data_IF_290871618989
#
_entry.id   IF_290871618989
#
_cell.length_a   1.000
_cell.length_b   1.000
_cell.length_c   1.000
_cell.angle_alpha   90.00
_cell.angle_beta   90.00
_cell.angle_gamma   90.00
#
_symmetry.space_group_name_H-M   'P 1'
#
loop_
_entity.id
_entity.type
_entity.pdbx_description
1 polymer ?
#
# COMPACT_ATOMS: atom_id res chain seq x y z
N UNK A 1 17.52 1.33 34.22
CA UNK A 1 17.37 2.24 33.38
C UNK A 1 16.59 3.13 33.35
N UNK A 2 16.84 4.86 33.76
CA UNK A 2 15.91 5.62 33.13
C UNK A 2 15.68 5.68 31.76
N UNK A 3 14.08 6.10 32.02
CA UNK A 3 13.50 5.97 30.59
C UNK A 3 14.40 6.82 29.70
N UNK A 4 14.08 6.59 28.63
CA UNK A 4 14.69 7.37 27.36
C UNK A 4 13.60 8.46 27.28
N UNK A 5 14.13 10.15 27.15
CA UNK A 5 13.67 11.20 26.88
C UNK A 5 13.74 11.13 25.36
N UNK A 6 12.90 11.95 24.59
CA UNK A 6 12.59 12.20 23.31
C UNK A 6 12.04 13.69 23.55
N UNK A 7 12.32 14.25 22.23
CA UNK A 7 11.70 15.77 22.06
C UNK A 7 10.52 15.92 20.97
N UNK A 8 9.92 16.70 20.79
CA UNK A 8 8.90 16.97 19.68
C UNK A 8 8.42 15.21 19.50
N UNK A 9 7.74 14.81 19.54
CA UNK A 9 7.29 13.59 19.12
C UNK A 9 6.18 13.99 18.18
N UNK A 10 5.90 13.40 17.49
CA UNK A 10 5.26 13.31 16.16
C UNK A 10 4.69 12.53 15.08
N UNK A 11 3.60 12.15 15.07
CA UNK A 11 2.63 11.43 14.19
C UNK A 11 2.20 12.02 12.95
N UNK A 12 2.79 11.39 11.90
CA UNK A 12 2.25 12.06 10.19
C UNK A 12 1.65 10.50 9.79
N UNK A 13 0.26 10.55 9.40
CA UNK A 13 -0.49 9.62 8.63
C UNK A 13 -0.41 9.80 6.67
N UNK A 14 0.29 9.40 6.03
CA UNK A 14 -0.42 9.29 4.70
C UNK A 14 -1.12 8.74 4.17
N UNK A 15 -2.47 9.02 4.14
CA UNK A 15 -3.62 7.72 3.75
C UNK A 15 -3.90 8.17 1.85
N UNK A 16 -4.22 7.24 1.33
CA UNK A 16 -4.36 7.20 -0.12
C UNK A 16 -6.10 6.61 0.04
N UNK A 17 -6.87 7.02 -0.78
CA UNK A 17 -8.60 6.37 -1.50
C UNK A 17 -8.28 6.75 -2.62
N UNK A 18 -8.68 5.38 -3.70
CA UNK A 18 -8.75 5.32 -4.64
C UNK A 18 -9.77 6.67 -5.37
N UNK A 19 -10.22 7.17 -6.20
CA UNK A 19 -11.27 8.28 -6.71
C UNK A 19 -12.18 6.94 -7.64
N UNK A 20 -13.60 7.56 -7.26
CA UNK A 20 -14.43 6.88 -7.89
C UNK A 20 -15.20 7.59 -9.06
N UNK A 21 -14.36 7.72 -10.32
CA UNK A 21 -14.61 8.37 -11.43
C UNK A 21 -16.21 7.48 -12.09
N UNK A 22 -16.29 6.72 -11.82
CA UNK A 22 -17.28 5.90 -12.59
C UNK A 22 -18.59 6.51 -12.42
N UNK A 23 -19.06 7.04 -11.07
CA UNK A 23 -20.02 6.92 -10.79
C UNK A 23 -20.30 8.90 -10.59
N UNK A 24 -21.00 9.73 -11.51
CA UNK A 24 -20.63 11.41 -11.11
C UNK A 24 -22.33 11.81 -9.84
N UNK A 25 -22.64 10.84 -9.23
CA UNK A 25 -23.32 11.29 -7.68
C UNK A 25 -23.22 10.23 -7.03
N UNK A 26 -21.79 9.88 -6.90
CA UNK A 26 -20.95 9.28 -5.77
C UNK A 26 -19.60 9.85 -5.71
N UNK A 27 -19.46 11.00 -5.62
CA UNK A 27 -18.37 11.81 -5.74
C UNK A 27 -17.57 11.20 -4.34
N UNK A 28 -16.84 10.33 -4.09
CA UNK A 28 -15.91 9.87 -2.82
C UNK A 28 -14.93 10.87 -2.06
N UNK A 29 -14.87 12.13 -2.90
CA UNK A 29 -13.80 13.00 -2.69
C UNK A 29 -14.32 13.30 -0.93
N UNK A 30 -14.83 13.35 -0.49
CA UNK A 30 -15.01 13.82 1.00
C UNK A 30 -15.08 12.38 1.58
N UNK A 31 -15.04 11.25 1.96
CA UNK A 31 -14.69 10.21 2.40
C UNK A 31 -13.43 10.03 3.21
N UNK A 32 -12.51 10.26 2.53
CA UNK A 32 -11.16 10.69 3.25
C UNK A 32 -11.11 11.05 4.06
N UNK A 33 -11.40 12.84 4.03
CA UNK A 33 -11.00 14.06 4.52
C UNK A 33 -12.26 13.99 5.88
N UNK A 34 -13.10 13.39 5.73
CA UNK A 34 -14.07 13.42 6.45
C UNK A 34 -13.74 12.34 7.83
N UNK A 35 -12.51 11.57 7.19
CA UNK A 35 -12.14 10.66 8.12
C UNK A 35 -10.81 11.49 9.24
N UNK A 36 -10.07 12.15 8.31
CA UNK A 36 -9.14 13.05 8.45
C UNK A 36 -9.86 13.79 9.77
N UNK A 37 -10.46 14.62 9.47
CA UNK A 37 -11.80 15.45 10.98
C UNK A 37 -12.08 14.77 11.76
N UNK A 38 -12.36 13.20 11.81
CA UNK A 38 -12.47 12.34 12.61
C UNK A 38 -11.56 11.66 13.66
N UNK A 39 -10.59 11.69 12.83
CA UNK A 39 -8.87 11.55 13.86
C UNK A 39 -8.77 13.36 14.73
N UNK A 40 -8.89 14.52 13.83
CA UNK A 40 -8.84 15.61 14.50
C UNK A 40 -10.23 15.43 16.11
N UNK A 41 -11.00 15.27 15.76
CA UNK A 41 -12.16 15.21 16.61
C UNK A 41 -11.55 14.26 18.37
N UNK A 42 -11.17 13.37 18.12
CA UNK A 42 -10.20 12.39 19.05
C UNK A 42 -9.15 13.24 19.65
N UNK A 43 -8.23 14.17 19.17
CA UNK A 43 -7.97 15.22 19.96
C UNK A 43 -8.35 16.09 20.65
N UNK A 44 -10.18 16.13 20.48
CA UNK A 44 -10.64 17.60 20.64
C UNK A 44 -10.15 18.79 19.81
N UNK A 45 -9.90 18.75 18.18
CA UNK A 45 -9.73 19.84 17.61
C UNK A 45 -11.03 19.53 16.09
N UNK A 46 -11.98 20.76 16.51
CA UNK A 46 -12.57 20.91 15.77
C UNK A 46 -12.64 21.42 14.30
N UNK A 47 -11.37 21.31 14.00
CA UNK A 47 -10.74 22.09 12.17
C UNK A 47 -11.76 20.96 10.50
N UNK A 48 -12.24 21.47 10.55
CA UNK A 48 -12.74 21.33 9.13
C UNK A 48 -11.73 20.97 7.74
N UNK A 49 -11.56 20.30 6.81
CA UNK A 49 -10.89 20.01 5.95
C UNK A 49 -11.70 19.86 4.91
N UNK A 50 -11.80 21.50 4.45
CA UNK A 50 -12.92 22.21 3.62
C UNK A 50 -11.97 22.03 1.94
N UNK A 51 -12.45 21.27 1.29
CA UNK A 51 -12.04 20.83 -0.37
C UNK A 51 -12.45 21.98 -1.16
N UNK A 52 -11.64 21.79 -2.57
CA UNK A 52 -11.91 22.52 -3.85
C UNK A 52 -10.83 21.81 -4.93
N UNK A 53 -11.88 20.83 -5.82
CA UNK A 53 -10.93 19.92 -7.09
C UNK A 53 -11.33 20.71 -7.98
N UNK A 54 -10.06 20.87 -8.87
CA UNK A 54 -9.71 21.57 -9.80
C UNK A 54 -9.07 20.59 -10.74
N UNK A 55 -8.90 21.12 -12.50
CA UNK A 55 -8.37 20.08 -13.56
C UNK A 55 -6.38 20.47 -13.39
N UNK A 56 -6.48 19.11 -13.07
CA UNK A 56 -4.93 18.84 -12.86
C UNK A 56 -4.26 17.18 -13.24
N UNK A 57 -3.21 17.26 -13.17
CA UNK A 57 -2.94 15.88 -12.35
C UNK A 57 -2.05 15.69 -11.46
N UNK A 58 -1.92 16.38 -10.74
CA UNK A 58 -1.58 16.91 -8.95
C UNK A 58 -2.19 18.22 -8.58
N UNK A 59 -3.11 17.90 -7.87
CA UNK A 59 -3.55 19.13 -7.52
C UNK A 59 -3.92 19.24 -6.00
N UNK A 60 -3.18 20.32 -5.57
CA UNK A 60 -3.52 20.36 -3.91
C UNK A 60 -5.23 20.74 -3.63
N UNK A 61 -5.34 20.67 -2.92
CA UNK A 61 -7.04 20.56 -2.33
C UNK A 61 -7.94 21.47 -1.49
N UNK A 62 -7.11 22.01 -0.82
CA UNK A 62 -7.44 23.21 0.47
C UNK A 62 -8.11 24.30 -0.27
N UNK A 63 -9.12 24.32 0.25
CA UNK A 63 -10.29 25.76 -0.03
C UNK A 63 -9.28 26.82 0.11
N UNK A 64 -8.43 26.89 1.24
CA UNK A 64 -8.00 27.62 1.98
C UNK A 64 -6.91 27.97 1.23
N UNK A 65 -6.13 27.77 0.35
CA UNK A 65 -5.09 27.72 -0.32
C UNK A 65 -4.54 29.53 -0.28
N UNK A 66 -3.28 29.41 -0.14
CA UNK A 66 -2.13 30.95 -0.19
C UNK A 66 -1.74 30.31 -1.74
N UNK A 67 -1.29 31.42 -1.95
CA UNK A 67 -0.42 31.11 -3.42
C UNK A 67 0.82 30.11 -3.09
N UNK A 68 1.43 29.61 -2.17
CA UNK A 68 2.18 29.01 -2.24
C UNK A 68 2.37 27.44 -0.75
N UNK A 69 1.03 27.45 -0.28
CA UNK A 69 1.17 26.58 0.72
C UNK A 69 -0.76 26.58 0.61
N UNK A 70 -0.84 24.57 0.35
CA UNK A 70 -1.99 24.44 0.85
C UNK A 70 -2.22 23.80 2.06
N UNK A 71 -1.64 23.28 3.06
CA UNK A 71 -1.67 23.37 4.45
C UNK A 71 -2.78 23.95 5.52
N UNK A 72 -3.59 22.87 6.13
CA UNK A 72 -3.93 23.63 6.94
C UNK A 72 -4.29 23.42 8.21
N UNK A 73 -3.42 25.00 8.58
CA UNK A 73 -2.85 24.45 10.17
C UNK A 73 -4.12 24.41 11.36
N UNK A 74 -3.54 23.70 12.54
CA UNK A 74 -4.46 23.97 13.60
C UNK A 74 -3.64 23.76 14.95
N UNK A 75 -3.97 24.15 15.77
CA UNK A 75 -3.43 24.11 17.51
C UNK A 75 -4.51 23.99 18.49
N UNK A 76 -4.30 23.40 19.29
CA UNK A 76 -4.89 23.45 21.04
C UNK A 76 -4.13 23.84 22.07
N UNK A 77 -3.64 24.68 22.69
CA UNK A 77 -3.10 25.18 23.93
C UNK A 77 -4.25 25.27 24.82
N UNK A 78 -3.91 23.86 25.48
CA UNK A 78 -4.73 22.83 26.58
C UNK A 78 -3.67 22.22 27.31
N UNK A 79 -3.91 21.81 28.56
CA UNK A 79 -3.57 20.71 29.56
C UNK A 79 -2.35 19.74 28.81
N UNK A 80 -2.98 18.88 27.66
CA UNK A 80 -1.74 19.00 26.52
C UNK A 80 -2.09 19.38 25.09
N UNK A 81 -0.72 20.58 25.16
CA UNK A 81 -0.84 21.09 23.74
C UNK A 81 -0.39 20.17 22.60
N UNK A 82 -1.26 20.46 21.54
CA UNK A 82 -0.98 19.81 20.14
C UNK A 82 -1.26 20.63 19.14
N UNK A 83 -0.29 20.79 18.09
CA UNK A 83 -0.10 21.32 16.96
C UNK A 83 -0.42 20.50 15.81
N UNK A 84 -0.04 20.58 14.74
CA UNK A 84 -0.28 20.01 13.73
C UNK A 84 -0.81 20.55 12.12
N UNK A 85 -0.55 19.89 10.80
CA UNK A 85 -1.72 20.00 9.66
C UNK A 85 -1.95 19.46 8.98
N UNK A 86 -3.46 19.69 7.76
CA UNK A 86 -3.46 18.72 7.62
C UNK A 86 -3.19 19.27 5.61
N UNK A 87 -2.76 18.09 5.17
CA UNK A 87 -2.28 18.31 3.78
C UNK A 87 -3.52 17.72 2.64
N UNK A 88 -4.47 18.44 1.94
CA UNK A 88 -5.05 17.13 1.08
C UNK A 88 -4.77 17.23 -0.36
N UNK A 89 -4.87 16.64 -0.78
CA UNK A 89 -4.33 16.55 -2.43
C UNK A 89 -4.48 15.41 -3.16
N UNK A 90 -4.76 15.76 -4.37
CA UNK A 90 -5.55 14.81 -5.65
C UNK A 90 -3.94 14.48 -6.24
N UNK A 91 -3.85 13.30 -6.48
CA UNK A 91 -2.86 12.88 -7.17
C UNK A 91 -3.51 11.79 -8.76
N UNK A 92 -3.94 12.34 -9.55
CA UNK A 92 -4.23 11.82 -10.74
C UNK A 92 -5.84 11.47 -10.33
N UNK A 93 -6.23 10.08 -10.21
CA UNK A 93 -6.93 9.48 -9.50
C UNK A 93 -7.05 8.79 -8.19
N UNK A 94 -6.32 9.72 -7.29
CA UNK A 94 -6.12 9.14 -5.79
C UNK A 94 -6.07 10.35 -4.78
N UNK A 95 -6.85 10.34 -4.47
CA UNK A 95 -7.23 11.49 -3.07
C UNK A 95 -6.10 10.87 -1.90
N UNK A 96 -5.48 12.04 -1.76
CA UNK A 96 -4.31 11.87 -0.72
C UNK A 96 -4.11 12.94 0.44
N UNK A 97 -4.34 12.53 2.08
CA UNK A 97 -4.11 12.88 3.19
C UNK A 97 -2.98 12.84 3.77
N UNK A 98 -2.41 13.86 4.01
CA UNK A 98 -0.94 13.98 4.85
C UNK A 98 -1.31 14.60 5.81
N UNK A 99 -1.88 14.02 7.06
CA UNK A 99 -2.22 14.37 8.41
C UNK A 99 -1.37 14.38 9.75
N UNK A 100 -0.98 15.29 10.07
CA UNK A 100 0.52 15.27 11.13
C UNK A 100 -0.47 16.19 12.86
N UNK A 101 0.22 15.16 13.73
CA UNK A 101 -0.45 15.76 15.10
C UNK A 101 0.76 15.55 15.74
N UNK A 102 1.27 16.36 16.44
CA UNK A 102 2.56 16.85 17.13
C UNK A 102 2.25 17.16 18.70
N UNK A 103 3.35 17.04 19.31
CA UNK A 103 3.73 17.88 20.45
C UNK A 103 4.41 19.43 19.61
N UNK A 104 3.82 20.36 20.20
CA UNK A 104 4.54 21.93 19.64
C UNK A 104 5.95 22.13 20.26
N UNK A 105 6.90 22.32 19.41
CA UNK A 105 8.43 22.39 19.85
C UNK A 105 8.34 23.35 20.71
N UNK A 106 7.87 24.66 20.81
CA UNK A 106 7.77 25.83 21.05
C UNK A 106 6.28 25.82 21.92
N UNK A 107 6.18 26.30 23.57
CA UNK A 107 5.07 27.02 23.71
C UNK A 107 4.80 27.93 22.65
N UNK A 108 3.28 28.57 23.53
CA UNK A 108 2.83 29.41 22.88
C UNK A 108 3.48 30.79 23.27
N UNK A 109 4.42 31.19 24.17
CA UNK A 109 5.50 32.14 24.27
C UNK A 109 6.65 31.99 24.02
N UNK A 110 6.69 31.29 22.98
CA UNK A 110 7.82 30.73 21.84
C UNK A 110 9.06 30.31 22.45
N UNK A 111 8.90 29.61 23.86
CA UNK A 111 9.88 29.07 24.95
C UNK A 111 9.97 27.78 24.03
N UNK A 112 10.79 26.77 24.52
CA UNK A 112 10.89 25.17 24.02
C UNK A 112 10.81 25.01 24.99
N UNK A 113 9.91 23.68 24.28
CA UNK A 113 9.34 22.48 25.18
C UNK A 113 10.50 21.68 26.01
N UNK A 114 9.83 21.18 27.34
CA UNK A 114 10.86 20.36 28.23
C UNK A 114 10.81 18.54 27.08
N UNK A 115 11.63 18.11 27.23
CA UNK A 115 11.64 16.48 26.78
C UNK A 115 10.53 15.95 27.43
N UNK A 116 9.84 14.67 26.97
CA UNK A 116 9.01 13.43 27.61
C UNK A 116 9.35 12.32 27.50
N UNK A 117 9.02 11.63 28.20
CA UNK A 117 8.54 9.92 28.35
C UNK A 117 8.46 9.26 26.88
N UNK A 118 9.10 8.55 25.91
CA UNK A 118 8.29 7.90 25.03
C UNK A 118 7.18 7.74 24.98
N UNK A 119 6.51 6.98 26.32
CA UNK A 119 4.89 6.81 26.53
C UNK A 119 4.74 8.05 26.15
N UNK A 120 4.69 9.38 25.40
CA UNK A 120 4.14 10.03 25.39
C UNK A 120 3.33 9.85 23.61
N UNK A 121 3.48 8.77 23.28
CA UNK A 121 3.51 8.32 21.91
C UNK A 121 1.38 7.96 22.08
N UNK A 122 1.66 7.11 23.21
CA UNK A 122 0.29 6.88 23.76
C UNK A 122 -0.90 7.99 23.98
N UNK A 123 -0.78 9.01 24.05
CA UNK A 123 -1.12 10.62 23.90
C UNK A 123 -1.54 10.98 22.63
N UNK A 124 -0.42 10.53 21.41
CA UNK A 124 -0.45 10.91 19.55
C UNK A 124 -1.23 9.81 19.08
N UNK A 125 -2.13 8.94 20.02
CA UNK A 125 -3.15 7.44 19.58
C UNK A 125 -4.52 7.49 20.60
N UNK A 126 -5.22 8.38 20.05
CA UNK A 126 -6.48 8.60 21.29
C UNK A 126 -7.45 7.55 20.18
N UNK A 127 -8.07 6.52 21.19
CA UNK A 127 -9.44 5.70 19.95
C UNK A 127 -8.84 4.74 19.10
N UNK A 128 -7.83 4.55 18.95
CA UNK A 128 -7.38 3.88 17.61
C UNK A 128 -7.29 4.60 16.40
N UNK A 129 -7.52 6.04 16.36
CA UNK A 129 -7.64 6.72 15.11
C UNK A 129 -6.69 6.92 13.82
N UNK A 130 -5.41 6.31 14.23
CA UNK A 130 -4.73 6.33 12.97
C UNK A 130 -4.64 4.63 12.35
N UNK A 131 -5.37 3.71 12.79
CA UNK A 131 -5.28 2.59 12.56
C UNK A 131 -5.89 2.65 11.16
N UNK A 132 -5.26 1.69 10.25
CA UNK A 132 -6.00 1.29 9.01
C UNK A 132 -7.41 0.69 8.92
N UNK A 133 -8.09 0.25 9.78
CA UNK A 133 -9.62 -0.31 10.12
C UNK A 133 -10.04 1.09 10.77
N UNK A 134 -9.47 1.87 11.29
CA UNK A 134 -10.46 3.40 11.23
C UNK A 134 -10.36 4.48 10.07
N UNK A 135 -9.64 4.11 9.52
CA UNK A 135 -8.87 4.79 8.56
C UNK A 135 -9.57 4.22 7.49
N UNK A 136 -9.52 3.40 6.80
CA UNK A 136 -10.55 2.40 5.76
C UNK A 136 -9.79 2.93 4.47
N UNK A 137 -8.57 3.33 4.35
CA UNK A 137 -8.09 3.77 3.22
C UNK A 137 -7.93 2.63 2.26
N UNK A 138 -8.53 2.89 0.51
CA UNK A 138 -8.75 2.25 -0.19
C UNK A 138 -7.33 1.21 -0.98
N UNK A 139 -6.22 2.58 -0.84
CA UNK A 139 -5.16 1.97 -1.74
C UNK A 139 -3.75 1.87 -0.13
N UNK A 140 -4.21 1.89 0.93
CA UNK A 140 -3.56 1.34 2.42
C UNK A 140 -3.18 3.31 2.84
N UNK A 141 -1.82 3.26 4.11
CA UNK A 141 -1.34 4.54 4.43
C UNK A 141 -0.30 3.84 5.37
N UNK A 142 0.63 4.96 5.24
CA UNK A 142 2.01 5.07 5.83
C UNK A 142 1.62 5.98 7.10
N UNK A 143 2.28 5.33 8.53
CA UNK A 143 2.19 5.90 9.27
C UNK A 143 3.87 6.59 9.47
N UNK A 144 4.11 7.55 9.61
CA UNK A 144 5.59 8.14 10.02
C UNK A 144 5.60 8.69 11.57
N UNK A 145 6.51 8.16 12.56
CA UNK A 145 6.70 8.73 13.54
C UNK A 145 7.78 9.58 13.29
N UNK A 146 7.96 10.70 13.99
CA UNK A 146 9.10 11.63 14.13
C UNK A 146 9.47 11.96 15.34
N UNK A 147 10.55 12.19 15.80
CA UNK A 147 10.67 12.37 17.30
C UNK A 147 12.67 12.96 17.15
N UNK A 148 12.68 13.81 18.38
CA UNK A 148 14.67 14.48 18.38
C UNK A 148 14.76 12.95 19.40
N UNK A 149 16.30 12.98 19.20
CA UNK A 149 17.08 12.05 20.31
C UNK A 149 17.43 13.00 21.35
N UNK A 150 18.43 13.99 20.62
CA UNK A 150 19.06 15.22 21.27
C UNK A 150 19.13 16.47 20.47
N UNK A 151 17.81 17.43 20.86
CA UNK A 151 17.84 18.69 20.36
C UNK A 151 18.92 19.58 20.27
N UNK A 152 19.55 19.57 21.29
CA UNK A 152 21.00 20.28 21.58
C UNK A 152 22.18 19.96 20.87
N UNK A 153 22.11 18.78 20.19
CA UNK A 153 23.86 17.92 19.89
C UNK A 153 23.94 17.36 18.39
N UNK A 154 24.61 17.90 17.17
CA UNK A 154 24.68 17.33 16.27
C UNK A 154 25.54 15.94 16.78
N UNK A 155 24.82 14.65 16.63
CA UNK A 155 25.85 13.68 16.81
C UNK A 155 26.26 13.58 15.50
N UNK A 156 27.69 12.96 15.66
CA UNK A 156 28.75 13.01 14.56
C UNK A 156 29.00 11.33 14.61
N UNK A 157 28.33 10.48 15.57
CA UNK A 157 28.68 9.09 15.69
C UNK A 157 27.53 8.42 15.72
N UNK A 158 26.72 7.97 15.34
CA UNK A 158 25.71 7.21 15.07
C UNK A 158 25.97 5.69 14.87
N UNK A 159 26.77 5.88 13.89
CA UNK A 159 27.52 4.91 13.32
C UNK A 159 28.10 3.53 13.93
N UNK A 160 28.19 3.56 14.58
CA UNK A 160 28.29 2.66 15.88
C UNK A 160 27.61 1.82 15.92
N UNK A 161 28.02 0.56 15.72
CA UNK A 161 26.98 -0.94 16.33
C UNK A 161 26.15 -0.66 17.37
N UNK A 162 26.93 -0.10 18.72
CA UNK A 162 26.27 0.08 19.98
C UNK A 162 24.80 1.08 19.56
N UNK A 163 25.50 2.42 18.83
CA UNK A 163 24.45 3.27 18.58
C UNK A 163 23.14 2.83 17.68
N UNK A 164 23.45 2.09 16.96
CA UNK A 164 22.24 1.57 16.10
C UNK A 164 22.11 0.70 16.93
N UNK A 165 22.62 0.07 17.47
CA UNK A 165 21.08 -0.65 18.61
C UNK A 165 20.13 -0.32 19.32
N UNK A 166 20.98 1.25 20.31
CA UNK A 166 20.43 1.89 21.11
C UNK A 166 19.11 2.59 20.52
N UNK A 167 19.45 3.19 19.15
CA UNK A 167 18.74 3.82 18.39
C UNK A 167 17.43 2.81 17.60
N UNK A 168 17.83 1.65 17.32
CA UNK A 168 16.58 0.78 17.51
C UNK A 168 15.82 0.27 18.28
N UNK A 169 16.42 0.52 19.43
CA UNK A 169 15.29 -0.07 20.98
C UNK A 169 14.71 0.68 20.80
N UNK A 170 15.37 2.43 20.96
CA UNK A 170 14.39 3.54 20.99
C UNK A 170 12.98 3.68 19.55
N UNK A 171 13.57 3.18 18.71
CA UNK A 171 12.34 3.02 17.40
C UNK A 171 11.34 2.21 18.36
N UNK A 172 12.08 0.74 18.29
CA UNK A 172 11.01 -0.52 18.76
C UNK A 172 10.17 0.49 20.12
N UNK A 173 10.79 1.09 20.69
CA UNK A 173 9.56 0.91 22.60
C UNK A 173 9.04 2.30 21.97
N UNK A 174 9.03 3.53 20.72
CA UNK A 174 8.13 4.59 20.28
C UNK A 174 7.15 3.85 19.67
N UNK A 175 7.15 2.52 18.43
CA UNK A 175 6.29 2.28 17.79
C UNK A 175 5.40 1.51 18.93
N UNK A 176 6.23 0.65 19.97
CA UNK A 176 4.96 -0.45 21.01
C UNK A 176 3.89 0.62 22.14
N UNK A 177 4.73 2.03 21.99
CA UNK A 177 3.99 2.92 23.18
C UNK A 177 3.06 3.77 21.72
N UNK A 178 2.80 3.42 20.69
CA UNK A 178 2.00 4.68 19.81
C UNK A 178 0.89 3.22 19.61
N UNK A 179 1.38 2.05 19.09
CA UNK A 179 0.40 0.66 18.62
C UNK A 179 -0.26 0.46 19.97
N UNK A 180 -1.55 0.24 19.21
CA UNK A 180 -2.43 -0.64 21.17
C UNK A 180 -2.10 -1.47 21.34
N UNK A 181 -2.15 -1.90 22.63
CA UNK A 181 -1.81 -3.07 23.30
C UNK A 181 -2.63 -4.29 22.74
N UNK A 182 -3.45 -3.86 22.37
CA UNK A 182 -4.52 -5.45 21.59
C UNK A 182 -4.24 -5.56 20.25
N UNK A 183 -3.53 -5.18 18.96
CA UNK A 183 -3.00 -5.07 18.03
C UNK A 183 -1.56 -5.54 18.16
N UNK A 184 -1.22 -6.85 17.11
CA UNK A 184 0.37 -7.12 17.57
C UNK A 184 1.04 -5.75 16.30
N UNK A 185 2.35 -5.74 17.27
CA UNK A 185 3.43 -4.47 16.21
C UNK A 185 3.93 -4.61 14.73
N UNK A 186 3.80 -3.90 14.26
CA UNK A 186 4.50 -4.73 13.00
C UNK A 186 5.59 -5.16 12.73
N UNK A 187 6.19 -5.78 11.80
CA UNK A 187 7.50 -6.36 12.54
C UNK A 187 8.34 -5.95 11.96
N UNK A 188 9.70 -5.25 12.44
CA UNK A 188 10.76 -5.10 11.72
C UNK A 188 10.89 -5.04 10.57
N UNK A 189 11.14 -4.41 9.23
CA UNK A 189 11.89 -5.01 8.05
C UNK A 189 13.07 -4.63 7.71
N UNK A 190 13.52 -3.15 8.44
CA UNK A 190 14.78 -2.79 7.97
C UNK A 190 14.89 -1.41 8.60
N UNK A 191 16.66 -0.73 8.85
CA UNK A 191 16.75 0.64 8.83
C UNK A 191 17.95 1.04 7.76
N UNK A 192 17.90 2.32 8.02
CA UNK A 192 18.65 3.27 6.88
C UNK A 192 19.28 4.63 7.85
N UNK A 193 19.69 5.04 6.67
CA UNK A 193 19.69 6.70 6.77
C UNK A 193 18.60 7.67 5.62
N UNK A 194 18.20 8.20 6.43
CA UNK A 194 17.87 9.57 5.54
C UNK A 194 17.65 11.00 5.73
N UNK A 195 17.91 11.76 4.66
CA UNK A 195 18.80 12.87 5.25
C UNK A 195 19.47 13.31 6.08
N UNK A 196 20.39 12.24 6.67
CA UNK A 196 21.25 12.66 7.62
C UNK A 196 20.71 12.26 8.74
N UNK A 197 19.68 11.50 9.22
CA UNK A 197 19.04 10.80 10.38
C UNK A 197 18.80 9.10 10.15
N UNK A 198 18.74 8.77 11.01
CA UNK A 198 18.63 7.22 11.00
C UNK A 198 17.14 7.04 11.40
N UNK A 199 16.75 5.69 10.34
CA UNK A 199 14.90 5.60 10.07
C UNK A 199 14.79 3.90 9.99
N UNK A 200 13.43 3.77 10.85
CA UNK A 200 13.52 2.53 10.48
C UNK A 200 12.09 2.18 10.21
N UNK A 201 11.93 0.79 9.44
CA UNK A 201 10.77 0.51 9.07
C UNK A 201 10.37 -0.50 9.47
N UNK A 202 8.79 -0.33 9.46
CA UNK A 202 8.38 -1.67 10.26
C UNK A 202 7.24 -2.37 9.16
N UNK A 203 6.68 -3.34 9.40
CA UNK A 203 5.54 -4.00 7.90
C UNK A 203 6.42 -4.66 6.73
N UNK A 204 6.42 -5.74 6.71
CA UNK A 204 7.20 -6.79 5.38
C UNK A 204 5.77 -6.26 4.41
N UNK A 205 6.17 -5.40 3.11
CA UNK A 205 5.32 -5.58 1.93
C UNK A 205 4.75 -6.86 1.41
N UNK A 206 5.35 -7.58 1.38
CA UNK A 206 5.28 -9.25 1.33
C UNK A 206 4.09 -9.88 2.32
N UNK A 207 4.07 -9.15 3.53
CA UNK A 207 2.97 -10.33 4.61
C UNK A 207 1.77 -9.55 4.17
N UNK A 208 0.92 -9.38 3.41
CA UNK A 208 0.02 -8.51 2.36
C UNK A 208 -1.34 -8.49 3.61
N UNK A 209 -1.97 -9.22 4.27
CA UNK A 209 -3.08 -9.70 4.84
C UNK A 209 -3.08 -8.84 5.91
N UNK A 210 -2.18 -8.32 6.81
CA UNK A 210 -1.30 -7.74 7.99
C UNK A 210 -0.73 -6.18 7.48
N UNK A 211 -0.34 -6.09 6.19
CA UNK A 211 0.28 -5.01 6.06
C UNK A 211 -0.03 -3.81 6.24
N UNK A 212 0.97 -3.14 7.26
CA UNK A 212 0.85 -1.81 7.76
C UNK A 212 2.10 -1.19 8.07
N UNK A 213 2.32 -0.16 7.07
CA UNK A 213 4.12 0.48 7.13
C UNK A 213 3.85 1.60 7.76
N UNK A 214 5.11 1.30 8.73
CA UNK A 214 5.59 2.11 9.62
C UNK A 214 6.56 2.55 9.27
N UNK A 215 6.47 3.90 9.71
CA UNK A 215 8.09 4.63 10.01
C UNK A 215 8.29 5.17 11.00
N UNK A 216 9.69 4.95 11.39
CA UNK A 216 10.38 5.70 13.37
C UNK A 216 11.17 6.28 12.33
N UNK A 217 11.53 7.96 12.16
CA UNK A 217 12.77 8.57 12.37
C UNK A 217 13.19 9.08 12.89
N UNK A 218 14.58 9.11 13.49
CA UNK A 218 14.68 9.59 14.88
C UNK A 218 16.01 10.96 14.00
N UNK A 219 15.32 11.98 14.86
CA UNK A 219 16.27 13.40 14.52
C UNK A 219 17.15 13.33 15.23
N UNK A 220 18.60 13.04 14.76
CA UNK A 220 19.73 13.54 15.18
C UNK A 220 21.01 15.25 14.53
N UNK A 221 20.18 15.82 13.57
CA UNK A 221 20.13 16.79 12.80
C UNK A 221 19.15 17.69 12.75
N UNK A 222 19.34 19.13 12.83
CA UNK A 222 18.13 19.61 12.38
C UNK A 222 18.13 20.20 10.47
N UNK A 223 18.77 19.30 9.97
CA UNK A 223 18.77 19.01 8.43
C UNK A 223 17.96 18.29 8.06
N UNK A 224 17.26 17.39 8.84
CA UNK A 224 16.31 16.33 8.94
C UNK A 224 15.24 16.99 8.48
N UNK A 225 14.82 18.06 9.91
CA UNK A 225 13.84 18.25 9.85
C UNK A 225 13.06 19.99 9.18
N UNK A 226 14.41 20.24 9.01
CA UNK A 226 13.83 20.95 7.43
C UNK A 226 13.75 20.16 6.32
N UNK A 227 14.82 19.19 5.79
CA UNK A 227 14.09 18.76 4.56
C UNK A 227 12.73 17.75 4.62
N UNK A 228 12.12 17.21 5.73
CA UNK A 228 10.94 16.54 5.86
C UNK A 228 10.24 17.94 5.67
N UNK A 229 10.17 18.75 6.15
CA UNK A 229 9.43 20.50 5.63
C UNK A 229 9.62 20.47 4.43
N UNK A 230 10.26 20.79 3.59
CA UNK A 230 10.94 20.82 1.92
C UNK A 230 10.05 19.78 1.49
N UNK A 231 10.57 18.34 1.56
CA UNK A 231 9.78 17.91 0.66
C UNK A 231 8.85 16.79 1.28
N UNK A 232 7.92 17.35 2.16
CA UNK A 232 6.52 17.09 2.83
C UNK A 232 5.62 16.74 1.49
N UNK A 233 5.67 17.19 0.59
CA UNK A 233 4.93 17.44 -0.81
C UNK A 233 4.96 16.38 -1.45
N UNK A 234 6.52 15.50 -1.72
CA UNK A 234 7.20 14.90 -2.17
C UNK A 234 7.21 13.35 -1.84
N UNK A 235 7.06 13.38 -0.21
CA UNK A 235 6.74 12.23 0.36
C UNK A 235 5.62 11.71 -0.04
N UNK A 236 4.40 12.63 0.13
CA UNK A 236 3.32 11.89 -0.31
C UNK A 236 2.89 11.68 -1.90
N UNK A 237 3.81 11.92 -3.06
CA UNK A 237 3.70 11.46 -3.72
C UNK A 237 4.34 10.17 -4.07
N UNK A 238 5.80 9.90 -3.11
CA UNK A 238 6.52 8.67 -3.12
C UNK A 238 5.52 7.36 -2.56
N UNK A 239 5.15 7.58 -1.13
CA UNK A 239 4.09 6.76 -0.45
C UNK A 239 3.13 6.41 -1.41
N UNK A 240 2.65 7.56 -2.24
CA UNK A 240 1.41 7.12 -2.98
C UNK A 240 1.31 6.19 -3.90
N UNK A 241 2.90 6.32 -4.73
CA UNK A 241 3.30 5.19 -5.66
C UNK A 241 3.35 3.67 -5.18
N UNK A 242 4.08 3.94 -3.85
CA UNK A 242 4.49 2.82 -3.15
C UNK A 242 3.28 2.14 -2.60
N UNK A 243 2.36 2.71 -2.51
CA UNK A 243 1.26 1.54 -1.68
C UNK A 243 0.06 1.46 -3.23
N UNK A 244 -0.07 2.40 -4.36
CA UNK A 244 -0.61 2.11 -5.80
C UNK A 244 -0.25 0.41 -5.81
N UNK A 245 1.68 0.47 -5.79
CA UNK A 245 2.32 -0.92 -6.57
C UNK A 245 1.74 -1.92 -5.37
N UNK A 246 1.81 -1.62 -4.04
CA UNK A 246 1.39 -2.59 -3.01
C UNK A 246 -0.13 -3.36 -3.26
N UNK A 247 -0.68 -2.07 -3.20
CA UNK A 247 -2.15 -2.65 -3.31
C UNK A 247 -2.66 -3.34 -5.01
N UNK A 248 -1.90 -3.12 -5.80
CA UNK A 248 -2.10 -3.55 -6.95
C UNK A 248 -1.35 -4.98 -6.92
N UNK A 249 -0.04 -5.20 -6.53
CA UNK A 249 0.13 -6.68 -5.90
C UNK A 249 -0.24 -7.22 -5.18
N UNK A 250 -1.18 -6.97 -4.21
CA UNK A 250 -1.98 -7.44 -3.20
C UNK A 250 -3.01 -8.29 -4.26
N UNK A 251 -3.87 -7.36 -5.20
CA UNK A 251 -4.89 -7.69 -5.36
C UNK A 251 -4.57 -8.68 -6.67
N UNK A 252 -3.70 -8.54 -7.35
CA UNK A 252 -3.03 -9.74 -8.29
C UNK A 252 -2.83 -10.80 -7.27
N UNK A 253 -2.52 -11.22 -6.20
CA UNK A 253 -2.43 -12.34 -5.65
C UNK A 253 -3.77 -12.99 -4.95
N UNK A 254 -4.52 -11.91 -4.82
CA UNK A 254 -6.12 -12.60 -4.54
C UNK A 254 -6.58 -13.25 -6.33
N UNK A 255 -6.52 -12.46 -6.92
CA UNK A 255 -6.88 -13.22 -8.11
C UNK A 255 -6.14 -14.09 -8.61
N UNK A 256 -4.68 -14.63 -8.21
CA UNK A 256 -4.06 -15.31 -8.81
C UNK A 256 -4.60 -16.73 -7.78
N UNK A 257 -4.89 -16.69 -6.59
CA UNK A 257 -5.68 -17.72 -5.58
C UNK A 257 -6.21 -18.24 -6.25
N UNK A 258 -7.83 -17.39 -6.86
CA UNK A 258 -9.33 -18.08 -7.55
C UNK A 258 -8.67 -18.58 -9.09
N UNK A 259 -7.60 -18.12 -9.72
CA UNK A 259 -7.07 -18.53 -10.91
C UNK A 259 -6.86 -19.74 -11.20
N UNK A 260 -5.59 -19.86 -10.01
CA UNK A 260 -5.13 -21.34 -9.74
C UNK A 260 -5.92 -22.44 -9.12
N UNK A 261 -6.86 -22.24 -8.44
CA UNK A 261 -7.83 -23.50 -8.43
C UNK A 261 -8.37 -23.49 -9.40
N UNK A 262 -8.96 -22.38 -10.60
CA UNK A 262 -9.93 -22.71 -11.59
C UNK A 262 -8.35 -23.35 -12.11
N UNK A 263 -7.38 -23.53 -12.52
CA UNK A 263 -6.76 -24.29 -13.53
C UNK A 263 -6.61 -25.54 -12.85
N UNK A 264 -6.50 -26.14 -11.97
CA UNK A 264 -7.29 -27.34 -11.41
C UNK A 264 -8.13 -27.65 -11.78
N UNK A 265 -9.66 -27.19 -12.03
CA UNK A 265 -10.73 -27.73 -12.81
C UNK A 265 -10.40 -27.57 -14.30
N UNK A 266 -9.52 -26.42 -15.02
CA UNK A 266 -8.90 -27.30 -16.10
C UNK A 266 -8.04 -28.16 -16.89
N UNK A 267 -7.16 -28.58 -15.78
CA UNK A 267 -6.59 -29.86 -15.66
C UNK A 267 -7.58 -30.72 -15.76
N UNK A 268 -8.85 -31.31 -14.79
CA UNK A 268 -9.21 -32.11 -14.50
C UNK A 268 -10.16 -32.51 -15.71
N UNK A 269 -11.16 -31.34 -16.35
CA UNK A 269 -11.62 -31.62 -17.66
C UNK A 269 -10.54 -32.01 -18.44
N UNK A 270 -9.12 -31.79 -18.95
CA UNK A 270 -8.32 -32.37 -20.21
C UNK A 270 -7.98 -33.53 -19.46
N UNK A 271 -8.16 -33.84 -18.38
CA UNK A 271 -7.95 -35.64 -17.75
C UNK A 271 -9.19 -36.55 -18.36
N UNK A 272 -10.41 -35.89 -18.28
CA UNK A 272 -11.28 -36.32 -19.10
C UNK A 272 -10.94 -37.16 -20.59
N UNK A 273 -10.42 -35.97 -20.98
CA UNK A 273 -10.30 -36.04 -22.44
C UNK A 273 -9.43 -37.07 -22.96
N UNK A 274 -8.27 -36.64 -21.77
CA UNK A 274 -7.18 -38.09 -22.10
C UNK A 274 -7.25 -39.41 -21.83
N UNK A 275 -7.99 -39.47 -20.75
CA UNK A 275 -8.26 -40.76 -20.43
C UNK A 275 -8.97 -41.47 -21.29
N UNK A 276 -9.93 -41.01 -22.33
CA UNK A 276 -10.36 -41.95 -23.03
C UNK A 276 -9.64 -42.69 -24.68
N UNK A 277 -10.19 -43.99 -24.50
CA UNK A 277 -8.93 -44.87 -25.44
C UNK A 277 -9.24 -44.27 -26.47
N UNK A 278 -8.22 -44.52 -27.54
CA UNK A 278 -8.16 -43.94 -28.56
C UNK A 278 -8.77 -45.09 -29.70
N UNK A 279 -9.03 -45.80 -29.41
CA UNK A 279 -10.06 -47.16 -30.49
C UNK A 279 -10.57 -47.79 -29.71
N UNK A 280 -11.65 -47.47 -29.33
CA UNK A 280 -12.81 -47.85 -28.99
C UNK A 280 -13.77 -47.18 -28.87
N UNK A 281 -15.27 -47.92 -29.88
CA UNK A 281 -16.78 -47.10 -29.42
C UNK A 281 -16.93 -46.90 -28.37
N UNK A 282 -17.44 -45.76 -27.93
CA UNK A 282 -17.95 -45.13 -26.75
C UNK A 282 -19.00 -45.91 -26.28
N UNK A 283 -18.25 -46.39 -24.90
CA UNK A 283 -20.08 -46.97 -23.99
C UNK A 283 -20.49 -45.49 -23.35
N UNK A 284 -21.80 -45.86 -23.10
CA UNK A 284 -22.49 -44.78 -23.02
C UNK A 284 -22.52 -43.95 -21.62
N UNK A 285 -21.28 -44.74 -20.56
CA UNK A 285 -20.98 -43.52 -19.85
C UNK A 285 -19.73 -42.80 -20.11
N UNK A 286 -19.02 -43.29 -20.48
CA UNK A 286 -17.90 -42.12 -21.53
C UNK A 286 -18.58 -40.98 -21.82
N UNK A 287 -19.69 -41.48 -23.22
CA UNK A 287 -20.29 -40.76 -24.41
C UNK A 287 -21.05 -39.49 -23.71
N UNK A 288 -21.55 -39.61 -22.18
CA UNK A 288 -22.13 -38.91 -21.32
C UNK A 288 -21.32 -37.95 -20.49
N UNK A 289 -20.47 -38.66 -20.27
CA UNK A 289 -19.12 -38.01 -19.19
C UNK A 289 -18.73 -36.49 -20.64
N UNK A 290 -18.50 -37.45 -21.73
CA UNK A 290 -17.95 -36.10 -22.84
C UNK A 290 -19.14 -35.53 -23.21
N UNK A 291 -20.54 -35.52 -22.68
CA UNK A 291 -21.48 -34.83 -23.20
C UNK A 291 -22.01 -33.49 -22.27
N UNK A 292 -21.35 -33.94 -20.53
CA UNK A 292 -21.35 -33.03 -19.37
C UNK A 292 -19.83 -32.34 -20.08
N UNK A 293 -18.65 -32.31 -20.31
CA UNK A 293 -17.75 -31.76 -20.32
C UNK A 293 -17.91 -30.78 -21.36
N UNK A 294 -18.83 -31.20 -22.87
CA UNK A 294 -19.20 -30.09 -23.67
C UNK A 294 -19.55 -29.45 -23.34
N UNK A 295 -20.75 -29.24 -22.59
CA UNK A 295 -21.26 -28.01 -21.97
C UNK A 295 -20.79 -27.11 -20.31
N UNK A 296 -20.09 -28.09 -19.80
CA UNK A 296 -19.01 -27.32 -18.71
C UNK A 296 -17.70 -26.64 -19.53
N UNK A 297 -17.46 -26.79 -20.52
CA UNK A 297 -15.79 -26.04 -20.97
C UNK A 297 -15.83 -24.81 -21.10
N UNK A 298 -17.08 -24.49 -21.95
CA UNK A 298 -17.07 -23.51 -22.52
C UNK A 298 -17.28 -22.42 -21.21
N UNK A 299 -17.81 -22.50 -20.02
CA UNK A 299 -18.52 -22.01 -19.20
C UNK A 299 -17.35 -21.48 -18.18
N UNK A 300 -16.42 -22.81 -18.13
CA UNK A 300 -15.40 -22.29 -17.37
C UNK A 300 -13.93 -21.82 -18.45
N UNK A 301 -13.73 -22.12 -19.91
CA UNK A 301 -12.99 -21.27 -20.50
C UNK A 301 -13.41 -19.59 -20.23
N UNK A 302 -14.51 -19.17 -20.19
CA UNK A 302 -14.87 -18.01 -20.14
C UNK A 302 -14.58 -17.65 -19.34
N UNK A 303 -14.58 -17.85 -17.98
CA UNK A 303 -14.53 -17.20 -16.32
C UNK A 303 -13.50 -17.40 -16.38
N UNK A 304 -12.31 -18.45 -17.05
CA UNK A 304 -11.12 -18.61 -16.99
C UNK A 304 -9.98 -17.40 -17.51
N UNK A 305 -10.43 -17.28 -18.84
CA UNK A 305 -9.93 -15.75 -19.49
C UNK A 305 -10.10 -14.42 -18.80
N UNK A 306 -11.13 -14.55 -18.15
CA UNK A 306 -12.11 -13.43 -17.36
C UNK A 306 -10.84 -13.49 -16.26
N UNK A 307 -10.46 -14.41 -15.71
CA UNK A 307 -9.68 -14.43 -14.57
C UNK A 307 -7.76 -13.83 -14.78
N UNK A 308 -7.62 -14.25 -15.96
CA UNK A 308 -6.66 -13.68 -16.67
C UNK A 308 -6.65 -12.62 -16.83
N UNK A 309 -7.56 -11.61 -17.40
CA UNK A 309 -7.82 -10.38 -17.76
C UNK A 309 -7.54 -9.42 -16.66
N UNK A 310 -8.49 -10.46 -15.66
CA UNK A 310 -8.54 -9.63 -14.33
C UNK A 310 -6.58 -9.53 -13.64
N UNK A 311 -6.20 -10.33 -14.10
CA UNK A 311 -4.60 -10.62 -13.09
C UNK A 311 -3.65 -9.52 -14.30
N UNK A 312 -4.19 -9.47 -15.77
CA UNK A 312 -3.34 -8.29 -16.33
C UNK A 312 -3.78 -7.08 -16.13
N UNK A 313 -4.63 -6.93 -15.39
CA UNK A 313 -5.23 -5.13 -15.12
C UNK A 313 -4.25 -4.64 -14.24
N UNK A 314 -3.85 -5.66 -13.02
CA UNK A 314 -2.89 -5.07 -12.18
C UNK A 314 -1.72 -4.73 -12.70
N UNK A 315 -0.94 -5.54 -13.92
CA UNK A 315 0.00 -5.40 -14.63
C UNK A 315 0.74 -3.86 -14.89
N UNK A 316 0.02 -3.50 -15.64
CA UNK A 316 -0.03 -2.21 -16.36
C UNK A 316 0.18 -0.91 -15.17
N UNK A 317 -1.28 -0.61 -14.01
CA UNK A 317 -0.81 -0.12 -13.00
C UNK A 317 0.53 0.02 -12.35
N UNK A 318 0.57 -1.56 -11.77
CA UNK A 318 2.14 -1.49 -10.90
C UNK A 318 3.05 -1.15 -11.63
N UNK A 319 3.21 -1.42 -12.84
CA UNK A 319 4.42 -0.90 -13.74
C UNK A 319 4.45 0.76 -13.68
N UNK A 320 3.34 1.16 -14.08
CA UNK A 320 3.54 2.98 -14.27
C UNK A 320 3.80 3.71 -12.78
N UNK A 321 3.30 3.07 -11.59
CA UNK A 321 3.33 3.55 -10.93
C UNK A 321 4.75 2.90 -9.79
N UNK A 322 5.77 2.01 -10.84
CA UNK A 322 7.20 2.09 -9.94
C UNK A 322 7.62 2.69 -11.11
N UNK A 323 7.55 3.06 -12.29
CA UNK A 323 8.22 4.05 -13.13
C UNK A 323 8.09 5.77 -12.50
N UNK A 324 6.62 5.92 -11.95
CA UNK A 324 6.16 7.31 -11.39
C UNK A 324 7.43 7.34 -9.53
N UNK A 325 7.02 6.29 -9.34
CA UNK A 325 8.09 6.24 -8.05
C UNK A 325 9.59 6.46 -8.33
N UNK A 326 10.44 5.75 -9.12
CA UNK A 326 11.21 5.67 -9.54
C UNK A 326 11.78 7.31 -10.05
N UNK A 327 10.61 8.03 -10.71
CA UNK A 327 10.99 9.10 -11.46
C UNK A 327 10.66 9.95 -10.11
N UNK A 328 10.29 10.28 -8.86
CA UNK A 328 10.31 10.97 -8.05
C UNK A 328 11.46 10.51 -7.01
N UNK A 329 11.56 9.54 -7.39
CA UNK A 329 13.33 9.42 -6.33
C UNK A 329 14.55 10.07 -7.14
N UNK A 330 14.06 10.00 -8.25
CA UNK A 330 15.29 10.95 -9.47
C UNK A 330 15.41 12.12 -9.15
N UNK A 331 13.75 13.01 -9.01
CA UNK A 331 14.07 14.22 -8.93
C UNK A 331 14.49 14.60 -7.65
N UNK A 332 14.61 14.29 -6.62
CA UNK A 332 14.90 14.29 -5.36
C UNK A 332 16.53 13.74 -5.46
N UNK A 333 17.07 13.00 -5.70
CA UNK A 333 18.40 12.58 -5.89
C UNK A 333 19.04 14.26 -6.49
N UNK A 334 18.32 14.29 -7.80
CA UNK A 334 18.58 15.68 -8.40
C UNK A 334 18.79 17.39 -7.59
N UNK A 335 18.10 17.18 -6.41
CA UNK A 335 17.64 17.97 -6.28
C UNK A 335 18.65 18.09 -4.71
N UNK A 336 19.08 16.95 -4.07
CA UNK A 336 19.83 16.50 -2.62
C UNK A 336 20.96 15.25 -3.77
N UNK A 337 22.46 15.72 -4.48
CA UNK A 337 22.78 14.90 -5.16
C UNK A 337 23.94 14.43 -4.07
N UNK A 338 23.97 14.95 -2.36
CA UNK A 338 24.63 14.26 -1.89
C UNK A 338 23.99 13.73 -0.78
N UNK A 339 22.80 13.45 -0.74
CA UNK A 339 21.86 12.77 -0.08
C UNK A 339 22.17 11.13 -0.79
N UNK A 340 22.17 10.18 0.31
CA UNK A 340 21.44 8.75 0.25
C UNK A 340 20.55 8.11 0.38
N UNK A 341 19.44 8.41 -0.87
CA UNK A 341 18.12 7.83 -0.65
C UNK A 341 18.39 6.63 -1.06
N UNK A 342 19.40 5.93 -0.72
CA UNK A 342 19.13 3.91 -0.63
C UNK A 342 17.88 3.38 0.19
N UNK A 343 17.65 4.18 0.99
CA UNK A 343 16.46 3.41 2.01
C UNK A 343 15.00 3.96 1.23
N UNK A 344 15.00 4.66 0.41
CA UNK A 344 13.89 4.85 -0.80
C UNK A 344 13.78 3.86 -1.41
N UNK A 345 14.84 3.85 -2.25
CA UNK A 345 15.31 3.32 -3.37
C UNK A 345 15.10 1.77 -2.98
N UNK A 346 15.46 0.80 -2.49
CA UNK A 346 15.58 -0.36 -1.59
C UNK A 346 13.95 -1.11 -1.99
N UNK A 347 12.81 -0.12 -1.80
CA UNK A 347 11.68 -0.72 -2.60
C UNK A 347 11.24 -0.93 -3.78
N UNK A 348 11.51 -0.30 -4.70
CA UNK A 348 11.79 -0.27 -5.90
C UNK A 348 12.60 -1.80 -6.19
N UNK A 349 13.96 -1.63 -6.29
CA UNK A 349 14.84 -2.50 -6.11
C UNK A 349 14.70 -3.79 -6.03
N UNK A 350 14.30 -3.56 -4.77
CA UNK A 350 14.50 -5.33 -4.36
C UNK A 350 12.95 -6.07 -4.07
N UNK A 351 11.85 -4.84 -3.72
CA UNK A 351 10.35 -5.50 -3.98
C UNK A 351 9.48 -5.43 -5.12
N UNK A 352 9.30 -3.90 -5.70
CA UNK A 352 8.63 -3.91 -6.76
C UNK A 352 8.88 -4.19 -7.94
N UNK A 353 10.26 -4.25 -8.11
CA UNK A 353 10.47 -4.85 -9.56
C UNK A 353 9.87 -6.97 -9.41
N UNK A 354 10.41 -7.25 -8.24
CA UNK A 354 9.79 -8.96 -7.77
C UNK A 354 8.31 -8.68 -7.94
N UNK A 355 7.56 -7.44 -7.37
CA UNK A 355 6.37 -8.02 -7.71
C UNK A 355 5.38 -7.49 -9.07
N UNK A 356 6.34 -6.79 -10.10
CA UNK A 356 6.11 -6.94 -11.64
C UNK A 356 6.38 -8.47 -12.51
N UNK A 357 7.71 -9.25 -11.92
CA UNK A 357 8.14 -10.12 -12.61
C UNK A 357 7.15 -11.28 -12.08
N UNK A 358 6.51 -11.13 -11.00
CA UNK A 358 5.68 -12.46 -10.59
C UNK A 358 4.51 -12.23 -10.88
N UNK A 359 3.74 -10.91 -11.13
CA UNK A 359 2.76 -11.03 -11.81
C UNK A 359 2.74 -11.64 -13.28
N UNK A 360 3.74 -10.88 -14.43
CA UNK A 360 4.39 -11.09 -15.36
C UNK A 360 4.41 -12.79 -15.46
N UNK A 361 5.18 -13.43 -14.65
CA UNK A 361 5.51 -14.98 -14.73
C UNK A 361 3.85 -15.57 -14.42
N UNK A 362 3.26 -15.32 -13.91
CA UNK A 362 1.87 -15.84 -13.46
C UNK A 362 1.05 -16.18 -14.65
N UNK A 363 1.02 -14.80 -15.52
CA UNK A 363 0.64 -14.50 -16.84
C UNK A 363 0.53 -15.39 -17.67
N UNK A 364 1.95 -15.49 -17.91
CA UNK A 364 2.77 -16.49 -18.53
C UNK A 364 2.44 -17.69 -18.98
N UNK A 365 1.92 -18.63 -17.35
CA UNK A 365 1.87 -20.04 -16.73
C UNK A 365 0.60 -20.13 -17.19
N UNK A 366 -0.44 -19.52 -16.51
CA UNK A 366 -2.22 -19.86 -17.00
C UNK A 366 -2.23 -19.11 -18.20
N UNK A 367 -2.05 -18.45 -19.15
CA UNK A 367 -1.64 -18.49 -20.77
C UNK A 367 -2.74 -19.99 -21.18
N UNK A 368 -1.49 -20.79 -21.02
CA UNK A 368 -1.78 -22.21 -21.33
C UNK A 368 -2.80 -22.64 -21.34
N UNK A 369 -3.81 -22.41 -20.39
CA UNK A 369 -5.07 -23.22 -19.84
C UNK A 369 -5.87 -22.87 -20.94
N UNK A 370 -6.24 -21.37 -21.40
CA UNK A 370 -7.02 -21.85 -22.23
C UNK A 370 -7.19 -22.43 -23.22
N UNK A 371 -6.00 -22.59 -24.15
CA UNK A 371 -5.43 -22.90 -25.37
C UNK A 371 -5.48 -24.85 -25.17
N UNK A 372 -4.85 -25.05 -24.14
CA UNK A 372 -5.76 -26.37 -23.79
C UNK A 372 -7.35 -26.82 -23.38
N UNK A 373 -7.93 -25.64 -23.08
CA UNK A 373 -9.50 -26.21 -22.97
C UNK A 373 -9.67 -26.06 -24.59
N UNK A 374 -9.60 -25.42 -25.63
CA UNK A 374 -9.95 -25.39 -26.91
C UNK A 374 -9.37 -26.56 -27.62
N UNK A 375 -8.01 -26.76 -27.40
CA UNK A 375 -8.11 -28.36 -27.89
C UNK A 375 -8.70 -29.51 -27.05
N UNK A 376 -9.24 -29.40 -26.03
CA UNK A 376 -9.99 -30.44 -25.37
C UNK A 376 -11.33 -30.83 -26.10
N UNK A 377 -11.31 -29.31 -25.81
CA UNK A 377 -13.21 -28.80 -26.15
C UNK A 377 -13.37 -29.50 -27.98
N UNK A 378 -12.42 -29.52 -29.03
CA UNK A 378 -12.46 -29.64 -30.33
C UNK A 378 -12.15 -31.27 -30.53
N UNK A 379 -11.10 -31.89 -29.43
CA UNK A 379 -11.14 -33.02 -29.58
C UNK A 379 -12.11 -34.03 -29.11
N UNK A 380 -13.07 -33.69 -27.85
CA UNK A 380 -14.80 -33.70 -27.72
C UNK A 380 -15.79 -34.01 -28.67
N UNK A 381 -15.37 -32.68 -29.53
CA UNK A 381 -16.87 -32.33 -30.25
C UNK A 381 -16.48 -33.47 -31.38
N UNK A 382 -15.11 -33.77 -32.34
CA UNK A 382 -14.73 -34.98 -33.28
C UNK A 382 -15.22 -36.87 -32.50
N UNK A 383 -15.40 -36.40 -31.48
CA UNK A 383 -14.87 -38.15 -30.85
C UNK A 383 -16.80 -38.04 -30.64
N UNK A 384 -17.23 -37.24 -30.17
CA UNK A 384 -19.01 -36.88 -30.00
C UNK A 384 -19.84 -37.52 -31.25
N UNK A 385 -18.97 -36.39 -32.65
CA UNK A 385 -19.73 -36.58 -33.58
C UNK A 385 -19.45 -37.72 -34.63
N UNK A 386 -18.08 -38.41 -34.02
CA UNK A 386 -17.90 -39.69 -35.09
C UNK A 386 -18.92 -40.70 -34.18
N UNK A 387 -19.00 -41.16 -32.81
CA UNK A 387 -20.13 -41.65 -32.42
C UNK A 387 -21.27 -41.81 -32.93
N UNK A 388 -22.10 -40.63 -32.75
CA UNK A 388 -23.12 -40.27 -33.26
C UNK A 388 -23.50 -40.95 -34.58
N UNK A 389 -22.28 -40.42 -35.90
CA UNK A 389 -22.27 -40.96 -37.05
C UNK A 389 -22.48 -42.27 -36.90
N UNK A 390 -21.65 -43.52 -36.71
CA UNK A 390 -21.43 -44.56 -36.58
C UNK A 390 -22.99 -45.31 -36.14
N UNK A 391 -23.31 -44.91 -34.72
CA UNK A 391 -24.88 -45.38 -34.19
C UNK A 391 -25.99 -45.18 -35.50
N UNK A 392 -25.76 -43.61 -36.08
CA UNK A 392 -26.96 -43.97 -37.24
C UNK A 392 -26.94 -44.13 -38.23
N UNK A 393 -25.92 -44.79 -38.43
CA UNK A 393 -25.48 -46.38 -39.92
C UNK A 393 -25.93 -47.49 -39.40
N UNK A 394 -25.83 -47.76 -38.10
CA UNK A 394 -26.03 -48.79 -36.99
C UNK A 394 -27.77 -49.01 -37.47
N UNK A 395 -28.69 -47.94 -37.11
CA UNK A 395 -29.96 -48.05 -37.43
C UNK A 395 -30.60 -47.73 -38.69
#
# INVERSE_FOLDING_TARGET
MSPSKIYAPNVHLFAYHLRKESEPQKDNLKELFEKGENILKEFGINQTIDIQDKPGYRVELSAQQTEDDASIFFEKWSDSPIAGIAYPVRIHDTFALALNVRRPEKNEQGIKTSDVDIDFFKRLHPSDCWMPSQVNSSLGQTLLLTLWYTPEKTWQFWNSREDKKKLKSLADGCLRAFIPDKLDTPPFYRSGELFGSPIFEYGIADELENYCHVLVWIFVTPETDRKLQEEYPNLVDIFCYRHKITQAYKLSRSVYKVLSNSYKEVKAEIAIVESLPDRKTLDASNLEDLKKALNRIPSLNLSYVELIRNLDNYRLPLKINLQNYERELKLLQKKYPQEDLSFLEIFADEKAHIFAEQIQADLDYFANGSDLLEKALNAIRGRVEIEQAERDRKY
#
